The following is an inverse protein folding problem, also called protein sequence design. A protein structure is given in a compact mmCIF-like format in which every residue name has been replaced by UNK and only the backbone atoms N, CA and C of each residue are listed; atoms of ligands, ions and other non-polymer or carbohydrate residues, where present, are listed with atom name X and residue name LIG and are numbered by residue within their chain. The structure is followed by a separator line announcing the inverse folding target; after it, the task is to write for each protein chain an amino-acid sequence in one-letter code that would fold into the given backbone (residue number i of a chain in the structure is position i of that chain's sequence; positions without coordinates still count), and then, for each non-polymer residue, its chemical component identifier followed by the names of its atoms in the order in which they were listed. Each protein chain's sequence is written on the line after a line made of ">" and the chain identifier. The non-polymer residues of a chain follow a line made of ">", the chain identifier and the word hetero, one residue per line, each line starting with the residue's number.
data_IF_871386934273
#
_entry.id   IF_871386934273
#
_cell.length_a   1.000
_cell.length_b   1.000
_cell.length_c   1.000
_cell.angle_alpha   90.00
_cell.angle_beta   90.00
_cell.angle_gamma   90.00
#
_symmetry.space_group_name_H-M   'P 1'
#
loop_
_entity.id
_entity.type
_entity.pdbx_description
1 polymer ?
#
# COMPACT_ATOMS: atom_id res chain seq x y z
N UNK A 1 -13.41 -6.21 10.67
CA UNK A 1 -12.37 -5.76 11.43
C UNK A 1 -11.34 -5.55 9.84
N UNK A 2 -10.64 -5.13 9.16
CA UNK A 2 -10.15 -4.60 8.16
C UNK A 2 -8.17 -4.68 8.63
N UNK A 3 -7.80 -5.06 7.37
CA UNK A 3 -5.95 -5.44 7.49
C UNK A 3 -5.77 -4.30 6.27
N UNK A 4 -4.45 -3.75 6.55
CA UNK A 4 -3.48 -3.34 5.67
C UNK A 4 -2.46 -3.49 4.98
N UNK A 5 -2.36 -3.51 4.19
CA UNK A 5 -0.44 -3.92 3.56
C UNK A 5 0.25 -3.31 2.79
N UNK A 6 0.99 -2.43 3.42
CA UNK A 6 1.47 -1.51 2.62
C UNK A 6 3.28 -2.49 1.65
N UNK A 7 3.20 -2.10 0.87
CA UNK A 7 4.10 -2.80 -0.08
C UNK A 7 5.18 -1.54 -0.38
N UNK A 8 6.80 -1.88 -0.90
CA UNK A 8 7.13 -0.59 -0.56
C UNK A 8 8.76 -1.06 -1.29
N UNK A 9 8.40 -0.48 -2.74
CA UNK A 9 9.61 -0.92 -3.39
C UNK A 9 10.79 -0.20 -3.23
N UNK A 10 12.09 -1.05 -3.04
CA UNK A 10 13.54 -0.20 -2.59
C UNK A 10 14.13 0.64 -3.97
N UNK A 11 14.24 -0.85 -4.99
CA UNK A 11 14.41 -0.45 -6.00
C UNK A 11 14.48 1.09 -6.15
N UNK A 12 13.41 1.49 -6.29
CA UNK A 12 13.20 3.51 -6.52
C UNK A 12 13.42 4.05 -5.27
N UNK A 13 14.14 3.42 -3.88
CA UNK A 13 14.04 4.10 -2.54
C UNK A 13 15.40 4.67 -2.79
N UNK A 14 15.83 6.09 -2.88
CA UNK A 14 17.60 6.64 -2.47
C UNK A 14 17.90 6.24 -1.84
N UNK A 15 19.16 4.92 -2.49
CA UNK A 15 20.23 4.90 -1.35
C UNK A 15 20.57 5.78 0.13
N UNK A 16 20.33 5.60 0.88
CA UNK A 16 20.54 6.69 2.29
C UNK A 16 19.79 6.75 2.92
N UNK A 17 18.28 6.27 2.55
CA UNK A 17 17.04 6.09 3.23
C UNK A 17 16.57 5.61 4.05
N UNK A 18 17.35 4.35 3.62
CA UNK A 18 16.80 2.61 4.44
C UNK A 18 16.72 2.95 5.99
N UNK A 19 17.92 3.56 6.60
CA UNK A 19 17.28 3.60 8.05
C UNK A 19 16.07 4.64 8.61
N UNK A 20 16.06 5.29 7.78
CA UNK A 20 14.78 6.50 8.15
C UNK A 20 12.98 5.34 7.69
N UNK A 21 13.63 4.67 6.75
CA UNK A 21 12.17 3.88 6.08
C UNK A 21 12.12 2.40 7.47
N UNK A 22 13.01 1.90 7.93
CA UNK A 22 12.84 0.73 8.83
C UNK A 22 12.75 1.61 10.03
N UNK A 23 12.80 2.65 10.84
CA UNK A 23 12.50 3.27 11.71
C UNK A 23 10.73 4.02 11.72
N UNK A 24 10.86 4.25 10.27
CA UNK A 24 8.72 4.83 10.36
C UNK A 24 8.20 3.11 10.28
N UNK A 25 8.79 2.18 9.74
CA UNK A 25 8.03 0.76 9.27
C UNK A 25 7.81 0.03 10.97
N UNK A 26 8.60 0.72 11.67
CA UNK A 26 8.95 -0.20 13.31
C UNK A 26 7.76 0.77 14.08
N UNK A 27 8.01 2.07 13.83
CA UNK A 27 7.07 3.26 15.00
C UNK A 27 5.59 2.56 13.78
N UNK A 28 5.01 2.42 12.74
CA UNK A 28 3.80 2.26 12.45
C UNK A 28 3.23 0.85 12.44
N UNK A 29 3.96 0.02 12.39
CA UNK A 29 3.93 -1.61 13.40
C UNK A 29 3.88 -1.49 14.81
N UNK A 30 4.37 -0.72 15.70
CA UNK A 30 3.32 -0.28 17.14
C UNK A 30 1.88 0.61 16.99
N UNK A 31 1.90 1.63 16.21
CA UNK A 31 0.67 2.01 16.16
C UNK A 31 -0.24 1.66 15.59
N UNK A 32 -0.06 0.64 14.47
CA UNK A 32 -0.94 -0.10 14.07
C UNK A 32 -0.62 -1.63 13.70
N UNK A 33 -0.60 -2.43 14.85
CA UNK A 33 0.18 -4.10 15.21
C UNK A 33 -0.19 -4.82 14.04
N UNK A 34 -1.96 -4.54 13.29
CA UNK A 34 -2.08 -5.31 12.29
C UNK A 34 -1.97 -5.03 10.94
N UNK A 35 -0.67 -3.71 10.45
CA UNK A 35 -0.39 -2.88 9.46
C UNK A 35 0.79 -4.47 8.81
N UNK A 36 0.53 -4.95 7.73
CA UNK A 36 1.89 -5.97 7.15
C UNK A 36 2.73 -5.17 6.12
N UNK A 37 3.35 -4.79 6.14
CA UNK A 37 4.56 -4.45 5.52
C UNK A 37 5.47 -5.23 4.18
N UNK A 38 5.48 -5.25 3.30
CA UNK A 38 6.40 -6.18 2.14
C UNK A 38 7.18 -4.95 1.69
N UNK A 39 8.56 -5.44 1.36
CA UNK A 39 9.64 -4.91 0.93
C UNK A 39 9.21 -6.00 -0.62
N UNK A 40 9.41 -5.16 -1.68
CA UNK A 40 9.98 -5.28 -2.86
C UNK A 40 11.81 -4.74 -2.96
N UNK A 41 12.16 -5.43 -2.64
CA UNK A 41 13.68 -5.44 -2.83
C UNK A 41 14.14 -4.96 -4.58
N UNK A 42 14.14 -5.70 -5.16
CA UNK A 42 14.04 -5.50 -7.03
C UNK A 42 13.49 -4.87 -7.58
N UNK A 43 12.14 -4.75 -7.35
CA UNK A 43 11.37 -4.43 -7.89
C UNK A 43 10.12 -5.56 -9.18
N UNK A 44 10.92 -6.59 -8.71
CA UNK A 44 9.77 -7.14 -9.39
C UNK A 44 8.40 -7.70 -9.59
N UNK A 45 7.91 -7.03 -8.20
CA UNK A 45 6.31 -6.53 -8.37
C UNK A 45 5.58 -5.23 -8.78
N UNK A 46 6.43 -4.59 -8.49
CA UNK A 46 6.15 -3.57 -9.70
C UNK A 46 6.29 -3.52 -10.90
N UNK A 47 7.08 -4.23 -11.65
CA UNK A 47 7.04 -4.57 -12.79
C UNK A 47 6.04 -5.65 -13.21
N UNK A 48 5.76 -6.30 -12.67
CA UNK A 48 4.61 -7.48 -12.85
C UNK A 48 3.05 -7.06 -12.92
N UNK A 49 3.20 -5.47 -11.65
CA UNK A 49 2.00 -5.04 -11.70
C UNK A 49 2.12 -4.09 -12.51
N UNK A 50 3.08 -3.76 -13.50
CA UNK A 50 2.94 -2.60 -13.77
C UNK A 50 3.03 -1.26 -13.59
N UNK A 51 3.59 -0.82 -12.54
CA UNK A 51 3.36 -0.03 -11.79
C UNK A 51 4.58 0.62 -11.93
N UNK A 52 3.98 2.22 -12.21
CA UNK A 52 5.45 3.39 -12.76
C UNK A 52 6.00 3.90 -12.05
N UNK A 53 7.83 4.04 -12.00
CA UNK A 53 8.91 4.05 -11.07
C UNK A 53 7.82 5.47 -10.34
N UNK A 54 8.32 5.54 -8.65
CA UNK A 54 7.85 6.37 -7.95
C UNK A 54 6.22 6.77 -7.76
N UNK A 55 5.35 5.70 -8.43
CA UNK A 55 4.50 5.89 -8.04
C UNK A 55 3.54 4.69 -6.87
N UNK A 56 2.32 4.86 -6.40
CA UNK A 56 1.92 3.84 -5.68
C UNK A 56 0.69 3.40 -6.27
N UNK A 57 -0.09 2.29 -5.84
CA UNK A 57 -1.12 1.04 -6.21
C UNK A 57 -1.82 1.04 -5.08
N UNK A 58 -3.09 1.44 -5.23
CA UNK A 58 -4.16 1.45 -3.98
C UNK A 58 -5.02 0.41 -4.55
N UNK A 59 -5.23 -0.82 -3.79
CA UNK A 59 -6.13 -1.68 -3.82
C UNK A 59 -7.09 -2.08 -2.52
N UNK A 60 -8.66 -2.34 -3.12
CA UNK A 60 -9.07 -2.48 -1.72
C UNK A 60 -9.89 -4.24 -2.45
N UNK A 61 -9.99 -5.21 -0.97
CA UNK A 61 -10.17 -6.08 -1.31
C UNK A 61 -11.50 -6.64 -0.20
N UNK A 62 -12.46 -7.08 -0.60
CA UNK A 62 -13.09 -7.53 0.15
C UNK A 62 -12.97 -9.14 1.17
N UNK A 63 -13.71 -9.98 2.11
CA UNK A 63 -13.44 -10.79 2.60
C UNK A 63 -12.96 -11.77 2.14
N UNK A 64 -13.49 -12.05 1.28
CA UNK A 64 -13.22 -13.30 -0.28
C UNK A 64 -11.98 -13.04 -1.14
N UNK A 65 -11.40 -12.05 -1.04
CA UNK A 65 -10.52 -11.36 -1.73
C UNK A 65 -10.71 -10.88 -2.94
N UNK A 66 -11.87 -10.04 -3.51
CA UNK A 66 -12.47 -10.22 -4.55
C UNK A 66 -12.26 -8.57 -4.56
N UNK A 67 -11.49 -7.85 -5.82
CA UNK A 67 -11.11 -6.48 -5.80
C UNK A 67 -12.26 -5.20 -6.01
N UNK A 68 -12.45 -4.71 -4.90
CA UNK A 68 -13.56 -3.81 -5.34
C UNK A 68 -12.97 -2.43 -5.74
N UNK A 69 -12.14 -2.34 -5.60
CA UNK A 69 -11.45 -0.63 -6.13
C UNK A 69 -9.99 -1.14 -6.58
N UNK A 70 -9.67 -0.64 -7.71
CA UNK A 70 -8.02 -0.76 -7.87
C UNK A 70 -7.82 0.49 -8.58
N UNK A 71 -6.54 1.48 -8.04
CA UNK A 71 -5.75 2.33 -8.86
C UNK A 71 -4.36 2.42 -8.63
N UNK A 72 -3.38 3.15 -9.72
CA UNK A 72 -2.60 3.83 -10.28
C UNK A 72 -2.02 5.13 -9.53
N UNK A 73 -0.99 5.27 -8.58
CA UNK A 73 -1.06 6.69 -8.01
C UNK A 73 -1.83 6.72 -6.76
N UNK A 74 -1.89 8.46 -6.56
CA UNK A 74 -2.78 8.80 -5.77
C UNK A 74 -3.55 8.83 -5.60
N UNK A 75 -4.83 8.62 -4.49
CA UNK A 75 -6.29 9.36 -4.72
C UNK A 75 -6.76 10.57 -4.75
N UNK A 76 -7.36 11.12 -5.12
CA UNK A 76 -8.06 12.54 -5.60
C UNK A 76 -9.02 12.51 -4.25
N UNK A 77 -10.04 13.41 -3.96
CA UNK A 77 -10.39 13.75 -2.80
C UNK A 77 -11.72 12.25 -2.98
N UNK A 78 -12.55 12.51 -4.34
CA UNK A 78 -13.57 11.85 -4.94
C UNK A 78 -13.56 10.43 -4.63
N UNK A 79 -12.00 9.93 -4.75
CA UNK A 79 -11.74 8.23 -5.30
C UNK A 79 -11.29 8.16 -3.23
N UNK A 80 -10.96 9.29 -2.34
CA UNK A 80 -11.24 8.46 -1.06
C UNK A 80 -12.65 8.01 -0.66
N UNK A 81 -13.42 9.32 -1.00
CA UNK A 81 -14.87 9.41 -0.79
C UNK A 81 -15.71 8.11 -1.44
N UNK A 82 -15.07 7.63 -2.30
CA UNK A 82 -15.67 6.61 -3.25
C UNK A 82 -14.53 5.50 -1.84
N UNK A 83 -13.80 5.32 -1.96
CA UNK A 83 -12.99 3.97 -0.99
C UNK A 83 -13.74 3.97 0.17
N UNK A 84 -13.66 4.89 0.68
CA UNK A 84 -14.57 5.09 2.38
C UNK A 84 -15.94 4.47 2.52
N UNK A 85 -16.68 4.78 1.39
CA UNK A 85 -17.99 4.10 0.87
C UNK A 85 -18.13 2.86 0.99
N UNK A 86 -17.29 2.01 0.03
CA UNK A 86 -16.64 0.55 -0.43
C UNK A 86 -16.23 -0.34 0.74
N UNK A 87 -15.32 0.45 1.84
CA UNK A 87 -14.66 -0.13 3.12
C UNK A 87 -16.27 0.15 3.83
N UNK A 88 -17.15 0.97 4.00
CA UNK A 88 -18.62 0.51 4.69
C UNK A 88 -19.63 -0.27 4.48
N UNK A 89 -19.72 -0.57 3.38
CA UNK A 89 -20.15 -1.58 2.90
C UNK A 89 -19.48 -2.75 3.03
N UNK A 90 -18.51 -3.22 3.00
CA UNK A 90 -18.24 -4.40 2.90
C UNK A 90 -17.43 -4.77 4.46
N UNK A 91 -17.51 -3.73 5.54
CA UNK A 91 -17.03 -4.22 6.89
C UNK A 91 -18.19 -4.74 8.13
#
# INVERSE_FOLDING_TARGET
>A
TYQTVTIVNLDDAIFGTSGFVTGKMKTNKKSFPKASFVIDKKGDLFDLWKIKAKSSAIILLNAEGEVLFAKDGELNQQEIDQVIGLIKANI
#
